data_IF_850750103986
#
_entry.id   IF_850750103986
#
_cell.length_a   1.000
_cell.length_b   1.000
_cell.length_c   1.000
_cell.angle_alpha   90.00
_cell.angle_beta   90.00
_cell.angle_gamma   90.00
#
_symmetry.space_group_name_H-M   'P 1'
#
loop_
_entity.id
_entity.type
_entity.pdbx_description
1 polymer ?
#
# COMPACT_ATOMS: atom_id res chain seq x y z
N UNK A 1 -2.31 23.25 -50.38
CA UNK A 1 -1.76 22.16 -50.02
C UNK A 1 -1.23 22.84 -48.42
N UNK A 2 -0.79 24.43 -48.55
CA UNK A 2 -0.84 24.88 -46.79
C UNK A 2 -1.76 24.79 -45.38
N UNK A 3 -2.91 24.97 -46.31
CA UNK A 3 -3.90 25.30 -45.61
C UNK A 3 -4.36 23.84 -44.44
N UNK A 4 -4.23 22.70 -45.07
CA UNK A 4 -4.57 21.48 -44.09
C UNK A 4 -3.70 21.05 -42.97
N UNK A 5 -2.13 21.63 -43.36
CA UNK A 5 -1.20 21.77 -42.27
C UNK A 5 -1.16 21.74 -41.09
N UNK A 6 -2.00 23.76 -41.54
CA UNK A 6 -2.33 24.51 -40.40
C UNK A 6 -3.78 23.77 -39.69
N UNK A 7 -4.41 23.12 -39.94
CA UNK A 7 -5.80 22.86 -39.23
C UNK A 7 -5.60 21.81 -38.54
N UNK A 8 -4.46 20.39 -39.21
CA UNK A 8 -3.76 19.15 -38.36
C UNK A 8 -2.71 19.90 -37.00
N UNK A 9 -1.76 21.00 -37.48
CA UNK A 9 -1.31 21.84 -36.34
C UNK A 9 -2.01 22.31 -35.07
N UNK A 10 -3.15 22.54 -35.31
CA UNK A 10 -4.41 23.66 -35.06
C UNK A 10 -4.93 22.49 -33.59
N UNK A 11 -5.04 21.47 -34.57
CA UNK A 11 -5.86 20.17 -34.05
C UNK A 11 -5.27 19.71 -32.33
N UNK A 12 -3.85 19.28 -33.01
CA UNK A 12 -2.76 19.07 -32.14
C UNK A 12 -2.47 19.78 -30.60
N UNK A 13 -2.38 21.03 -31.05
CA UNK A 13 -2.21 22.03 -29.87
C UNK A 13 -3.70 22.22 -29.08
N UNK A 14 -4.44 22.07 -30.05
CA UNK A 14 -5.87 21.99 -28.55
C UNK A 14 -6.38 20.84 -28.24
N UNK A 15 -6.05 19.36 -28.76
CA UNK A 15 -6.03 18.18 -28.28
C UNK A 15 -4.72 18.59 -27.11
N UNK A 16 -3.39 18.79 -26.94
CA UNK A 16 -2.64 18.79 -26.08
C UNK A 16 -3.19 19.58 -24.98
N UNK A 17 -3.17 20.69 -25.15
CA UNK A 17 -4.07 21.95 -24.64
C UNK A 17 -5.02 21.37 -23.47
N UNK A 18 -5.93 19.92 -23.79
CA UNK A 18 -6.84 19.73 -23.27
C UNK A 18 -6.67 18.93 -22.58
N UNK A 19 -5.52 18.37 -22.21
CA UNK A 19 -5.12 17.05 -21.69
C UNK A 19 -4.84 17.70 -20.21
N UNK A 20 -6.05 17.37 -19.58
CA UNK A 20 -5.43 16.72 -18.32
C UNK A 20 -4.65 16.46 -17.63
N UNK A 21 -3.33 16.59 -16.47
CA UNK A 21 -2.21 15.77 -16.27
C UNK A 21 -3.02 15.04 -14.81
N UNK A 22 -3.59 13.73 -15.73
CA UNK A 22 -3.25 12.64 -14.75
C UNK A 22 -2.36 12.46 -14.05
N UNK A 23 -2.55 13.40 -12.35
CA UNK A 23 -1.83 13.04 -11.11
C UNK A 23 -2.30 11.62 -10.54
N UNK A 24 -1.22 10.63 -10.45
CA UNK A 24 -1.26 9.30 -9.47
C UNK A 24 -1.03 9.40 -8.46
N UNK A 25 -1.80 8.65 -7.70
CA UNK A 25 -2.04 9.05 -6.04
C UNK A 25 -2.01 7.85 -5.60
N UNK A 26 -0.89 7.93 -4.95
CA UNK A 26 -0.67 6.51 -4.03
C UNK A 26 -1.33 6.44 -2.73
N UNK A 27 -2.17 7.58 -2.54
CA UNK A 27 -3.05 7.33 -1.06
C UNK A 27 -2.56 7.21 -0.14
N UNK A 28 -1.53 7.57 0.06
CA UNK A 28 -0.54 7.24 1.38
C UNK A 28 -1.22 8.65 2.57
N UNK A 29 -2.22 8.23 2.69
CA UNK A 29 -2.77 9.33 4.00
C UNK A 29 -3.13 8.16 5.44
N UNK A 30 -2.13 8.35 6.35
CA UNK A 30 -2.09 6.95 7.43
C UNK A 30 -2.79 7.11 8.32
N UNK A 31 -3.83 5.82 8.40
CA UNK A 31 -4.40 5.27 9.01
C UNK A 31 -4.36 4.50 10.45
N UNK A 32 -3.63 4.17 10.57
CA UNK A 32 -2.69 3.54 11.88
C UNK A 32 -1.73 2.90 11.48
N UNK A 33 -0.81 2.73 12.44
CA UNK A 33 0.45 2.16 12.61
C UNK A 33 0.36 1.10 14.30
N UNK A 34 1.91 0.24 14.55
CA UNK A 34 1.52 -0.45 15.45
C UNK A 34 3.11 -1.16 15.60
N UNK A 35 3.50 -1.05 16.57
CA UNK A 35 4.80 -1.78 16.84
C UNK A 35 4.84 -2.76 17.83
N UNK A 36 5.45 -4.20 17.64
CA UNK A 36 5.60 -4.74 18.52
C UNK A 36 6.19 -4.81 19.48
N UNK A 37 5.37 -4.93 20.98
CA UNK A 37 6.10 -4.73 22.32
C UNK A 37 7.58 -5.35 22.42
N UNK A 38 7.86 -6.45 21.44
CA UNK A 38 8.80 -7.62 22.12
C UNK A 38 10.10 -7.26 21.03
N UNK A 39 10.99 -7.20 20.80
CA UNK A 39 12.75 -6.74 20.27
C UNK A 39 12.81 -7.96 19.86
N UNK A 40 13.42 -7.86 18.20
CA UNK A 40 14.26 -8.95 17.50
C UNK A 40 15.72 -8.82 18.99
N UNK A 41 16.48 -10.76 18.78
CA UNK A 41 17.32 -10.69 19.75
C UNK A 41 18.64 -10.11 19.23
N UNK A 42 18.83 -10.44 17.53
CA UNK A 42 19.83 -9.97 17.11
C UNK A 42 19.47 -9.35 15.84
N UNK A 43 19.70 -7.48 16.09
CA UNK A 43 19.45 -6.52 15.22
C UNK A 43 19.77 -6.24 13.69
N UNK A 44 20.97 -6.94 14.10
CA UNK A 44 21.66 -7.42 12.35
C UNK A 44 21.46 -8.13 11.63
N UNK A 45 21.10 -9.77 12.21
CA UNK A 45 20.64 -10.53 11.59
C UNK A 45 18.46 -10.23 11.12
N UNK A 46 18.21 -9.88 11.70
CA UNK A 46 16.83 -9.04 12.02
C UNK A 46 17.04 -8.39 10.98
N UNK A 47 17.52 -6.90 10.54
CA UNK A 47 17.53 -5.76 9.79
C UNK A 47 17.79 -6.50 8.31
N UNK A 48 18.76 -7.26 8.14
CA UNK A 48 19.22 -8.01 7.38
C UNK A 48 17.58 -9.03 6.43
N UNK A 49 17.25 -9.88 7.56
CA UNK A 49 16.33 -10.57 7.13
C UNK A 49 15.12 -9.48 6.57
N UNK A 50 14.65 -8.56 7.00
CA UNK A 50 13.53 -7.62 6.81
C UNK A 50 13.48 -7.18 5.57
N UNK A 51 14.98 -6.39 5.26
CA UNK A 51 15.45 -5.84 4.31
C UNK A 51 14.94 -6.48 2.93
N UNK A 52 15.88 -7.79 3.17
CA UNK A 52 15.49 -9.04 2.04
C UNK A 52 13.59 -9.25 2.26
N UNK A 53 13.44 -9.75 2.83
CA UNK A 53 12.17 -9.52 3.15
C UNK A 53 11.19 -8.41 1.95
N UNK A 54 11.44 -7.34 2.33
CA UNK A 54 10.68 -6.48 1.68
C UNK A 54 11.39 -5.76 0.05
N UNK A 55 12.00 -6.68 -0.13
CA UNK A 55 12.56 -6.16 -1.05
C UNK A 55 12.18 -7.15 -2.15
N UNK A 56 11.96 -8.52 -1.51
CA UNK A 56 10.99 -9.61 -2.64
C UNK A 56 9.54 -8.79 -2.37
N UNK A 57 8.71 -8.57 -1.60
CA UNK A 57 7.80 -7.94 -1.24
C UNK A 57 7.78 -7.38 -2.61
N UNK A 58 8.38 -6.10 -2.88
CA UNK A 58 8.64 -5.31 -3.87
C UNK A 58 8.61 -6.02 -5.42
N UNK A 59 9.90 -6.92 -5.15
CA UNK A 59 9.63 -7.50 -6.46
C UNK A 59 8.74 -7.87 -6.94
N UNK A 60 7.49 -8.53 -6.53
CA UNK A 60 6.38 -9.52 -6.85
C UNK A 60 5.96 -8.46 -7.07
N UNK A 61 5.06 -7.41 -6.33
CA UNK A 61 4.57 -6.50 -6.40
C UNK A 61 4.93 -5.66 -8.27
N UNK A 62 5.98 -5.32 -8.45
CA UNK A 62 6.51 -5.05 -9.71
C UNK A 62 6.19 -5.93 -10.96
N UNK A 63 6.55 -7.10 -10.24
CA UNK A 63 6.30 -8.12 -11.86
C UNK A 63 4.58 -9.11 -11.93
N UNK A 64 4.18 -8.71 -10.78
CA UNK A 64 3.05 -9.83 -11.23
C UNK A 64 1.58 -8.88 -11.50
N UNK A 65 1.80 -7.78 -12.11
CA UNK A 65 0.90 -7.20 -11.80
C UNK A 65 -0.20 -7.46 -10.69
N UNK A 66 -0.05 -7.43 -9.29
CA UNK A 66 -0.97 -8.27 -8.15
C UNK A 66 -0.48 -7.08 -6.85
N UNK A 67 -1.76 -6.84 -6.45
CA UNK A 67 -1.90 -5.74 -5.24
C UNK A 67 -1.56 -6.93 -4.05
N UNK A 68 -1.59 -7.99 -4.01
CA UNK A 68 -0.89 -8.60 -2.65
C UNK A 68 0.70 -9.41 -2.84
N UNK A 69 1.02 -9.83 -2.00
CA UNK A 69 2.29 -10.15 -2.27
C UNK A 69 2.89 -10.97 -0.44
N UNK A 70 3.42 -12.20 -0.48
CA UNK A 70 3.70 -12.27 1.02
C UNK A 70 5.36 -12.95 0.71
N UNK A 71 6.10 -12.46 1.69
CA UNK A 71 7.36 -12.80 1.59
C UNK A 71 8.07 -13.64 3.14
N UNK A 72 8.75 -13.93 3.39
CA UNK A 72 9.52 -14.30 4.73
C UNK A 72 11.28 -14.80 4.36
N UNK A 73 12.09 -14.17 5.35
CA UNK A 73 13.10 -15.17 5.75
C UNK A 73 13.28 -15.73 7.03
N UNK A 74 12.83 -17.10 7.14
CA UNK A 74 12.73 -17.76 8.37
C UNK A 74 13.58 -18.77 8.89
N UNK A 75 14.61 -18.94 8.08
CA UNK A 75 15.91 -20.24 8.04
C UNK A 75 17.04 -19.32 9.35
N UNK A 76 16.79 -18.08 9.38
CA UNK A 76 18.05 -17.63 10.02
C UNK A 76 17.70 -17.08 11.31
N UNK A 77 18.11 -16.33 12.26
CA UNK A 77 17.90 -15.83 13.42
C UNK A 77 17.31 -14.54 13.36
N UNK A 78 16.21 -14.62 14.12
CA UNK A 78 15.31 -13.27 14.09
C UNK A 78 14.43 -13.56 12.95
N UNK A 79 13.20 -14.57 12.49
CA UNK A 79 12.76 -14.82 11.18
C UNK A 79 11.38 -13.43 11.22
N UNK A 80 11.64 -12.95 9.97
CA UNK A 80 10.91 -12.45 9.22
C UNK A 80 9.80 -13.23 8.63
N UNK A 81 8.48 -12.42 8.39
CA UNK A 81 7.50 -13.30 7.69
C UNK A 81 6.54 -11.55 7.70
N UNK A 82 6.33 -11.19 6.19
CA UNK A 82 5.99 -9.67 5.80
C UNK A 82 4.69 -10.51 4.67
N UNK A 83 3.69 -9.51 4.53
CA UNK A 83 3.02 -9.44 3.37
C UNK A 83 2.68 -7.47 3.42
N UNK A 84 2.12 -7.47 2.09
CA UNK A 84 1.45 -6.16 1.72
C UNK A 84 0.52 -6.60 0.75
N UNK A 85 -0.62 -5.38 0.89
CA UNK A 85 -1.76 -5.19 0.56
C UNK A 85 -1.89 -4.24 0.19
N UNK A 86 -2.00 -3.87 -1.30
CA UNK A 86 -2.34 -2.44 -2.07
C UNK A 86 -4.40 -2.39 -2.24
N UNK A 87 -4.97 -1.37 -2.48
CA UNK A 87 -6.29 -1.43 -3.19
C UNK A 87 -6.33 -1.66 -4.36
N UNK A 88 -7.07 -2.58 -4.84
CA UNK A 88 -6.71 -3.40 -6.67
C UNK A 88 -7.18 -2.64 -7.69
N UNK A 89 -7.47 -1.09 -7.01
CA UNK A 89 -7.66 -0.29 -8.15
C UNK A 89 -6.60 0.73 -8.33
N UNK A 90 -5.65 0.59 -7.44
CA UNK A 90 -4.66 1.22 -8.30
C UNK A 90 -3.66 0.59 -9.09
N UNK A 91 -2.50 1.83 -9.63
CA UNK A 91 -1.88 1.63 -10.35
C UNK A 91 -0.76 0.81 -9.93
N UNK A 92 0.09 -0.26 -10.83
CA UNK A 92 1.47 -0.67 -10.13
C UNK A 92 2.65 0.44 -9.69
N UNK A 93 2.21 1.40 -10.56
CA UNK A 93 3.14 2.44 -9.80
C UNK A 93 2.96 3.11 -8.54
N UNK A 94 1.88 3.33 -8.12
CA UNK A 94 0.65 3.87 -7.07
C UNK A 94 1.34 3.30 -6.00
N UNK A 95 0.93 1.29 -6.39
CA UNK A 95 1.01 0.49 -5.01
C UNK A 95 2.45 0.62 -4.71
N UNK A 96 3.39 0.25 -5.57
CA UNK A 96 5.12 0.41 -5.32
C UNK A 96 5.26 1.88 -4.82
N UNK A 97 4.35 3.11 -4.41
CA UNK A 97 4.54 4.11 -3.93
C UNK A 97 4.19 4.37 -2.89
N UNK A 98 3.22 3.67 -2.34
CA UNK A 98 2.00 3.50 -1.21
C UNK A 98 3.47 2.19 -0.31
N UNK A 99 3.35 0.83 -1.03
CA UNK A 99 4.32 0.33 -0.24
C UNK A 99 5.44 0.77 0.31
N UNK A 100 6.27 1.58 -0.86
CA UNK A 100 7.91 2.08 -0.34
C UNK A 100 7.47 2.88 0.81
N UNK A 101 6.19 4.00 0.86
CA UNK A 101 6.36 5.08 1.69
C UNK A 101 5.81 3.99 3.35
N UNK A 102 5.17 2.32 3.48
CA UNK A 102 5.11 1.86 4.12
C UNK A 102 6.10 1.39 4.86
N UNK A 103 7.13 1.18 3.89
CA UNK A 103 8.54 0.55 4.44
C UNK A 103 9.20 1.83 4.91
N UNK A 104 9.16 3.26 4.69
CA UNK A 104 9.49 4.48 5.38
C UNK A 104 8.89 4.04 6.36
N UNK A 105 7.46 4.23 6.46
CA UNK A 105 7.21 4.59 8.05
C UNK A 105 7.16 3.60 8.95
N UNK A 106 7.85 2.23 8.50
CA UNK A 106 7.74 0.92 9.34
C UNK A 106 8.99 1.40 10.12
N UNK A 107 10.08 1.63 9.76
CA UNK A 107 11.23 1.96 10.57
C UNK A 107 11.45 2.31 11.57
N UNK A 108 10.25 3.07 12.14
CA UNK A 108 9.88 4.07 12.98
C UNK A 108 9.69 3.12 13.93
N UNK A 109 9.34 1.78 13.49
CA UNK A 109 9.38 0.89 14.94
C UNK A 109 10.81 -0.02 15.62
N UNK A 110 12.08 1.02 15.28
CA UNK A 110 13.06 0.16 16.10
C UNK A 110 13.43 -1.26 16.10
N UNK A 111 13.52 -1.75 17.19
CA UNK A 111 13.61 -3.36 17.48
C UNK A 111 12.79 -4.00 17.48
N UNK A 112 11.74 -3.47 17.63
CA UNK A 112 10.34 -4.35 17.28
C UNK A 112 10.05 -5.36 16.24
N UNK A 113 10.36 -6.59 17.09
CA UNK A 113 9.91 -7.96 16.46
C UNK A 113 8.75 -8.00 15.39
N UNK A 114 7.65 -6.98 14.98
CA UNK A 114 6.71 -6.99 14.19
C UNK A 114 6.25 -5.69 14.68
N UNK A 115 5.63 -5.03 13.14
CA UNK A 115 4.84 -4.08 13.23
C UNK A 115 4.02 -4.00 12.20
N UNK A 116 3.14 -2.78 11.99
CA UNK A 116 1.86 -3.06 10.58
C UNK A 116 2.12 -1.22 10.70
N UNK A 117 1.67 -0.85 9.11
CA UNK A 117 1.55 0.61 8.70
C UNK A 117 0.13 -0.03 8.04
N UNK A 118 -0.62 1.25 8.30
CA UNK A 118 -2.21 1.45 6.77
C UNK A 118 -1.96 2.52 6.71
N UNK A 119 -2.28 2.76 4.88
CA UNK A 119 -2.44 4.02 4.15
C UNK A 119 -3.40 3.39 3.82
N UNK A 120 -4.35 4.71 3.60
CA UNK A 120 -5.30 4.52 2.62
C UNK A 120 -5.84 3.40 1.31
N UNK A 121 -4.26 3.53 0.61
CA UNK A 121 -4.08 2.89 -0.42
C UNK A 121 -3.18 1.42 -0.13
N UNK A 122 -2.58 1.07 0.80
CA UNK A 122 -2.05 -0.22 0.96
C UNK A 122 -1.47 -0.68 2.81
N UNK A 123 -1.69 -1.55 2.88
CA UNK A 123 -1.27 -2.29 4.17
C UNK A 123 -0.38 -3.02 4.15
N UNK A 124 0.85 -2.90 4.72
CA UNK A 124 2.13 -3.64 5.33
C UNK A 124 2.46 -4.04 6.69
N UNK A 125 2.73 -5.62 6.77
CA UNK A 125 2.73 -6.03 7.93
C UNK A 125 3.93 -6.62 7.98
N UNK A 126 4.47 -7.32 8.91
CA UNK A 126 5.28 -8.25 9.58
C UNK A 126 5.67 -8.39 10.82
N UNK A 127 5.38 -9.94 11.19
CA UNK A 127 5.68 -10.29 12.47
C UNK A 127 7.14 -11.31 12.48
N UNK A 128 7.37 -11.95 13.90
CA UNK A 128 8.36 -12.89 13.83
C UNK A 128 7.59 -14.06 13.80
N UNK A 129 6.80 -14.63 13.38
CA UNK A 129 6.03 -15.56 13.16
C UNK A 129 4.66 -15.71 12.76
N UNK A 130 4.84 -16.65 11.37
CA UNK A 130 3.76 -16.48 10.63
C UNK A 130 2.33 -16.14 11.00
N UNK A 131 1.90 -15.24 10.52
CA UNK A 131 0.31 -14.79 10.61
C UNK A 131 -0.70 -14.62 9.81
N UNK A 132 -0.30 -14.94 8.40
CA UNK A 132 -1.42 -14.74 7.51
C UNK A 132 -3.01 -15.51 7.35
N UNK A 133 -3.12 -16.21 8.39
CA UNK A 133 -4.76 -16.62 8.43
C UNK A 133 -5.31 -16.08 9.82
N UNK A 134 -3.93 -14.89 10.23
CA UNK A 134 -4.96 -14.44 11.33
C UNK A 134 -5.82 -12.88 11.35
N UNK A 135 -6.81 -13.05 11.60
CA UNK A 135 -8.11 -12.12 11.06
C UNK A 135 -8.38 -10.91 12.31
N UNK A 136 -8.30 -11.24 13.11
CA UNK A 136 -8.66 -11.05 14.72
C UNK A 136 -7.74 -10.32 15.95
N UNK A 137 -6.56 -9.73 14.90
CA UNK A 137 -5.57 -9.51 16.00
C UNK A 137 -5.84 -7.68 16.66
N UNK A 138 -5.46 -7.44 17.59
CA UNK A 138 -5.60 -6.45 18.09
C UNK A 138 -5.14 -5.08 17.22
N UNK A 139 -6.14 -4.01 16.91
CA UNK A 139 -5.70 -2.83 15.98
C UNK A 139 -6.49 -2.96 14.75
N UNK A 140 -7.12 -3.88 14.40
CA UNK A 140 -8.01 -4.09 13.05
C UNK A 140 -9.28 -2.36 14.11
N UNK A 141 -9.02 -1.49 13.77
CA UNK A 141 -9.62 -0.51 14.52
C UNK A 141 -10.95 0.08 13.32
N UNK A 142 -12.23 0.07 13.90
CA UNK A 142 -13.19 0.91 13.34
C UNK A 142 -12.79 2.79 13.74
N UNK A 143 -12.33 3.54 12.32
CA UNK A 143 -12.72 4.23 12.78
C UNK A 143 -13.66 4.95 11.69
N UNK A 144 -15.06 6.27 12.55
CA UNK A 144 -15.89 6.54 11.98
C UNK A 144 -15.70 7.66 11.94
N UNK A 145 -16.29 8.78 10.49
CA UNK A 145 -15.63 10.10 11.09
C UNK A 145 -17.54 10.90 11.39
N UNK A 146 -17.63 12.04 11.98
CA UNK A 146 -18.77 12.51 12.34
C UNK A 146 -19.09 13.39 11.33
N UNK A 147 -18.76 12.57 9.95
CA UNK A 147 -19.63 13.16 9.13
C UNK A 147 -20.82 12.86 8.46
N UNK A 148 -21.98 13.72 7.57
CA UNK A 148 -22.75 13.06 7.02
C UNK A 148 -22.00 13.24 5.28
N UNK A 149 -22.73 12.21 4.78
CA UNK A 149 -22.22 12.11 3.79
C UNK A 149 -23.28 13.08 2.26
N UNK A 150 -22.42 13.65 1.72
CA UNK A 150 -23.12 14.32 0.63
C UNK A 150 -24.23 14.11 -0.32
N UNK A 151 -24.31 12.36 -0.26
CA UNK A 151 -24.77 11.42 -1.02
C UNK A 151 -25.32 10.56 -0.68
N UNK A 152 -26.15 10.67 0.64
CA UNK A 152 -26.56 10.01 1.45
C UNK A 152 -27.45 8.67 1.36
N UNK A 153 -28.27 8.46 0.40
CA UNK A 153 -28.94 7.69 -0.43
C UNK A 153 -27.98 6.43 -1.12
N UNK A 154 -27.07 6.96 -2.49
CA UNK A 154 -26.28 6.27 -2.74
C UNK A 154 -25.08 5.45 -1.88
N UNK A 155 -24.51 6.27 -1.04
CA UNK A 155 -23.71 5.55 0.29
C UNK A 155 -24.35 4.40 0.69
N UNK A 156 -25.72 4.80 1.23
CA UNK A 156 -26.49 3.85 1.39
C UNK A 156 -26.77 2.42 0.99
N UNK A 157 -26.90 2.28 0.02
CA UNK A 157 -27.21 1.75 -1.26
C UNK A 157 -25.81 0.55 -1.54
N UNK A 158 -24.44 1.27 -1.57
CA UNK A 158 -23.38 0.75 -1.73
C UNK A 158 -22.76 0.00 -0.45
N UNK A 159 -23.38 0.49 0.66
CA UNK A 159 -22.91 -0.25 1.64
C UNK A 159 -23.91 -1.65 1.80
N UNK A 160 -25.55 -1.25 1.66
CA UNK A 160 -25.61 -2.24 1.68
C UNK A 160 -25.30 -3.25 0.46
N UNK A 161 -24.89 -3.24 -0.59
CA UNK A 161 -24.58 -4.11 -1.43
C UNK A 161 -22.66 -4.50 -1.41
N UNK A 162 -22.02 -4.30 -0.24
CA UNK A 162 -20.96 -4.72 0.26
C UNK A 162 -20.42 -5.33 1.54
N UNK A 163 -22.04 -5.58 2.55
CA UNK A 163 -22.08 -6.37 3.18
C UNK A 163 -22.44 -7.54 3.16
N UNK A 164 -22.67 -8.22 2.04
CA UNK A 164 -22.92 -9.86 1.02
C UNK A 164 -22.40 -10.60 1.01
#
# INVERSE_FOLDING_TARGET
MMKWWCLTVMVVVVVVLKVEPAVSDPQINLINKGCSQYNATNLSDFFNNLNETFLDLRNQLSNGNTHFATAQQAMTSDPVYAMVQCRNYLSTADCLACFDAAVTQIRNCSAGNGARVIYDGCFLRYESNVFYDQTTLPGNSHICDNGTSSQPTAFNATVQGTAG
#
